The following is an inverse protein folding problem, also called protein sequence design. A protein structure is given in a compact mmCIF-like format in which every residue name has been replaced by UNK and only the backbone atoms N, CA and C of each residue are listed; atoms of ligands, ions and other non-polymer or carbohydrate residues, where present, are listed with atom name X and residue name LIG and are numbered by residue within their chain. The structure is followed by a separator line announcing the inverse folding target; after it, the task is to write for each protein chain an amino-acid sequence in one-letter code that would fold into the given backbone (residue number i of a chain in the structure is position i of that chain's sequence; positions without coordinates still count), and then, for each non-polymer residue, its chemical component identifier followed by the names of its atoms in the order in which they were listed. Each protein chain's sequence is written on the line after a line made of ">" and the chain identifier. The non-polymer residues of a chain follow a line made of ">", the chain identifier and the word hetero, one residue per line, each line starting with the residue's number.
data_IF_107710652363
#
_entry.id   IF_107710652363
#
_cell.length_a   1.000
_cell.length_b   1.000
_cell.length_c   1.000
_cell.angle_alpha   90.00
_cell.angle_beta   90.00
_cell.angle_gamma   90.00
#
_symmetry.space_group_name_H-M   'P 1'
#
loop_
_entity.id
_entity.type
_entity.pdbx_description
1 polymer ?
#
# COMPACT_ATOMS: atom_id res chain seq x y z
N UNK A 1 2.76 -8.29 -10.51
CA UNK A 1 1.50 -8.61 -10.10
C UNK A 1 0.55 -9.55 -11.16
N UNK A 2 -0.11 -10.42 -9.97
CA UNK A 2 -0.63 -11.49 -11.01
C UNK A 2 -1.96 -10.74 -11.81
N UNK A 3 -2.58 -10.44 -11.11
CA UNK A 3 -4.00 -9.06 -11.85
C UNK A 3 -3.29 -8.25 -13.19
N UNK A 4 -2.05 -7.99 -13.32
CA UNK A 4 -1.53 -6.71 -14.02
C UNK A 4 -1.46 -7.90 -15.74
N UNK A 5 -0.38 -9.07 -14.57
CA UNK A 5 -0.47 -10.34 -16.01
C UNK A 5 -2.02 -10.76 -16.90
N UNK A 6 -2.82 -10.85 -15.63
CA UNK A 6 -3.90 -11.25 -16.45
C UNK A 6 -4.65 -10.33 -17.32
N UNK A 7 -4.54 -9.43 -16.80
CA UNK A 7 -5.05 -8.09 -17.62
C UNK A 7 -4.16 -8.54 -19.02
N UNK A 8 -3.27 -8.17 -18.90
CA UNK A 8 -2.18 -8.08 -20.38
C UNK A 8 -2.72 -9.38 -21.13
N UNK A 9 -2.52 -9.87 -20.69
CA UNK A 9 -3.16 -11.64 -21.14
C UNK A 9 -4.43 -11.84 -22.58
N UNK A 10 -5.38 -10.70 -21.47
CA UNK A 10 -6.76 -10.68 -21.89
C UNK A 10 -7.43 -11.61 -20.98
N UNK A 11 -6.80 -12.10 -20.03
CA UNK A 11 -7.83 -13.01 -19.27
C UNK A 11 -8.70 -12.68 -18.05
N UNK A 12 -8.37 -11.00 -17.93
CA UNK A 12 -9.21 -9.72 -16.88
C UNK A 12 -9.05 -8.91 -18.40
N UNK A 13 -10.38 -8.37 -18.82
CA UNK A 13 -10.36 -7.08 -19.24
C UNK A 13 -10.14 -5.88 -19.07
N UNK A 14 -10.58 -5.78 -17.47
CA UNK A 14 -10.11 -4.63 -16.43
C UNK A 14 -9.62 -5.14 -15.35
N UNK A 15 -8.86 -4.42 -14.35
CA UNK A 15 -8.26 -4.49 -13.76
C UNK A 15 -7.62 -3.46 -12.64
N UNK A 16 -7.84 -3.71 -10.90
CA UNK A 16 -7.61 -2.59 -10.16
C UNK A 16 -6.20 -3.13 -9.27
N UNK A 17 -5.17 -2.49 -9.50
CA UNK A 17 -3.86 -2.81 -8.93
C UNK A 17 -3.07 -2.07 -8.30
N UNK A 18 -2.61 -2.37 -7.28
CA UNK A 18 -1.97 -1.61 -6.47
C UNK A 18 -0.16 -1.55 -6.60
N UNK A 19 0.77 -0.75 -7.48
CA UNK A 19 1.98 -1.07 -7.10
C UNK A 19 2.59 -0.30 -6.77
N UNK A 20 4.15 -0.33 -6.28
CA UNK A 20 5.26 0.59 -5.72
C UNK A 20 6.37 0.71 -6.80
N UNK A 21 6.20 0.48 -7.90
CA UNK A 21 7.11 0.36 -9.25
C UNK A 21 6.26 1.81 -10.05
N UNK A 22 6.90 2.24 -10.83
CA UNK A 22 6.37 2.72 -11.84
C UNK A 22 5.41 1.96 -13.47
N UNK A 23 4.45 1.32 -13.83
CA UNK A 23 3.88 0.22 -14.44
C UNK A 23 3.95 0.68 -15.99
N UNK A 24 4.07 -0.12 -17.06
CA UNK A 24 4.34 0.34 -18.51
C UNK A 24 3.53 -0.42 -19.55
N UNK A 25 3.01 -2.16 -18.86
CA UNK A 25 2.43 -3.27 -19.80
C UNK A 25 1.23 -2.46 -20.51
N UNK A 26 0.55 -1.76 -19.42
CA UNK A 26 -1.14 -1.17 -19.58
C UNK A 26 -1.50 -0.10 -19.77
N UNK A 27 -2.61 0.66 -19.89
CA UNK A 27 -3.15 1.86 -19.88
C UNK A 27 -3.44 1.92 -18.31
N UNK A 28 -2.96 2.97 -17.52
CA UNK A 28 -3.61 3.15 -16.05
C UNK A 28 -4.42 4.19 -16.03
N UNK A 29 -5.07 4.40 -15.34
CA UNK A 29 -6.00 5.88 -14.63
C UNK A 29 -5.12 5.24 -13.16
N UNK A 30 -4.61 6.39 -13.10
CA UNK A 30 -4.14 6.95 -11.20
C UNK A 30 -5.69 6.98 -10.60
N UNK A 31 -5.53 6.09 -9.31
CA UNK A 31 -6.95 6.47 -8.50
C UNK A 31 -6.84 7.01 -7.25
N UNK A 32 -5.30 6.64 -6.49
CA UNK A 32 -4.99 6.64 -5.24
C UNK A 32 -3.61 6.87 -5.25
N UNK A 33 -2.65 7.55 -4.83
CA UNK A 33 -1.60 7.64 -3.90
C UNK A 33 -1.68 7.33 -2.49
N UNK A 34 -1.42 5.93 -2.11
CA UNK A 34 -1.85 5.78 -0.90
C UNK A 34 -0.17 6.08 -0.37
N UNK A 35 -0.34 6.40 1.32
CA UNK A 35 0.70 6.83 2.29
C UNK A 35 1.24 5.35 2.63
N UNK A 36 2.02 5.02 2.56
CA UNK A 36 2.94 4.07 3.25
C UNK A 36 3.55 4.52 4.82
N UNK A 37 2.60 4.22 6.03
CA UNK A 37 3.33 4.51 7.23
C UNK A 37 3.65 3.38 8.01
N UNK A 38 4.43 3.51 8.74
CA UNK A 38 4.77 2.75 10.56
C UNK A 38 3.74 2.43 11.25
N UNK A 39 3.14 1.65 11.22
CA UNK A 39 1.80 1.23 12.13
C UNK A 39 2.77 0.90 13.45
N UNK A 40 3.03 1.31 15.07
CA UNK A 40 3.32 0.87 15.79
C UNK A 40 2.15 0.36 16.76
N UNK A 41 1.98 -0.98 17.36
CA UNK A 41 1.28 -1.00 18.59
C UNK A 41 1.60 -0.12 19.70
N UNK A 42 0.30 0.48 20.79
CA UNK A 42 0.84 1.23 21.55
C UNK A 42 1.64 0.80 22.89
N UNK A 43 1.54 0.04 23.30
CA UNK A 43 2.69 -0.65 23.78
C UNK A 43 4.28 -0.72 23.64
N UNK A 44 4.66 -0.41 22.28
CA UNK A 44 5.92 -0.39 21.73
C UNK A 44 6.83 0.40 22.71
N UNK A 45 8.12 0.27 22.63
CA UNK A 45 9.16 1.87 23.20
C UNK A 45 9.22 2.82 22.02
N UNK A 46 9.04 2.57 20.71
CA UNK A 46 8.58 3.58 19.70
C UNK A 46 7.59 4.56 20.23
N UNK A 47 6.04 3.79 20.47
CA UNK A 47 4.53 4.77 20.67
C UNK A 47 4.97 5.50 22.52
N UNK A 48 5.65 5.12 22.79
CA UNK A 48 5.86 5.50 23.99
C UNK A 48 7.08 6.83 24.03
N UNK A 49 8.03 6.48 22.74
CA UNK A 49 8.92 8.13 22.60
C UNK A 49 8.04 8.57 21.15
N UNK A 50 7.26 8.51 20.73
CA UNK A 50 6.78 9.37 19.59
C UNK A 50 4.88 9.72 19.68
N UNK A 51 4.71 10.81 19.29
CA UNK A 51 2.70 11.17 19.31
C UNK A 51 2.65 10.39 17.77
N UNK A 52 1.22 10.25 18.13
CA UNK A 52 0.47 9.47 16.89
C UNK A 52 0.43 10.70 15.63
N UNK A 53 0.82 10.07 14.47
CA UNK A 53 1.16 11.02 13.39
C UNK A 53 2.40 11.82 13.59
N UNK A 54 3.45 11.24 15.02
CA UNK A 54 4.45 12.45 14.24
C UNK A 54 5.24 11.75 13.44
N UNK A 55 5.72 12.26 12.40
CA UNK A 55 7.04 11.83 11.34
C UNK A 55 8.37 11.13 12.30
N UNK A 56 8.96 9.99 11.52
CA UNK A 56 9.70 9.47 12.43
C UNK A 56 10.60 9.08 10.91
N UNK A 57 12.17 8.82 11.32
CA UNK A 57 12.70 7.78 10.92
C UNK A 57 13.23 6.38 11.04
N UNK A 58 13.10 5.77 10.10
CA UNK A 58 12.93 4.13 10.07
C UNK A 58 13.96 3.43 11.06
N UNK A 59 15.00 4.50 11.03
CA UNK A 59 15.62 3.63 12.45
C UNK A 59 15.41 4.16 14.12
N UNK A 60 14.66 4.70 13.78
CA UNK A 60 13.69 5.03 15.27
C UNK A 60 12.71 4.16 15.12
N UNK A 61 12.75 2.61 15.11
CA UNK A 61 12.13 1.49 14.84
C UNK A 61 12.89 0.53 15.08
N UNK A 62 14.65 0.43 15.42
CA UNK A 62 15.60 0.01 15.68
C UNK A 62 15.15 -1.17 16.98
N UNK A 63 15.28 -2.31 16.82
CA UNK A 63 15.04 -2.88 18.65
C UNK A 63 13.53 -3.46 18.45
N UNK A 64 12.29 -3.02 17.77
CA UNK A 64 11.03 -3.23 17.64
C UNK A 64 10.86 -4.35 16.75
N UNK A 65 9.99 -5.27 17.52
CA UNK A 65 9.59 -6.32 16.42
C UNK A 65 9.26 -5.62 15.40
N UNK A 66 8.95 -6.76 14.14
CA UNK A 66 8.58 -6.34 12.87
C UNK A 66 7.80 -7.22 12.43
N UNK A 67 6.56 -7.11 11.66
CA UNK A 67 5.79 -7.76 11.00
C UNK A 67 5.91 -7.46 9.81
N UNK A 68 6.24 -7.90 9.05
CA UNK A 68 6.30 -7.84 7.33
C UNK A 68 5.69 -8.77 6.35
N UNK A 69 5.18 -8.30 5.05
CA UNK A 69 4.00 -8.92 3.91
C UNK A 69 5.58 -9.43 3.23
N UNK A 70 4.88 -10.79 2.81
CA UNK A 70 5.66 -11.86 2.08
C UNK A 70 6.28 -10.40 0.81
N UNK A 71 7.63 -11.32 0.04
CA UNK A 71 8.23 -10.79 -1.32
C UNK A 71 7.56 -10.53 -2.44
N UNK A 72 5.81 -10.98 -2.42
CA UNK A 72 5.37 -10.91 -3.61
C UNK A 72 4.47 -9.35 -3.69
N UNK A 73 4.21 -8.87 -1.98
CA UNK A 73 3.56 -7.75 -1.83
C UNK A 73 4.15 -6.71 -2.12
N UNK A 74 3.19 -5.76 -2.81
CA UNK A 74 4.11 -4.21 -2.91
C UNK A 74 4.49 -3.46 -1.65
N UNK A 75 4.04 -3.85 -0.73
CA UNK A 75 4.44 -2.83 0.58
C UNK A 75 5.76 -3.73 1.19
N UNK A 76 6.11 -4.48 0.83
CA UNK A 76 7.79 -5.67 0.98
C UNK A 76 8.58 -5.25 -0.05
N UNK A 77 7.84 -4.49 -1.29
CA UNK A 77 9.21 -3.32 -2.23
C UNK A 77 9.22 -2.64 -1.44
N UNK A 78 8.58 -1.80 -0.31
CA UNK A 78 9.12 -0.48 -0.28
C UNK A 78 9.69 -0.74 0.95
N UNK A 79 9.29 -1.55 1.33
CA UNK A 79 9.96 -2.31 2.79
C UNK A 79 11.63 -2.18 2.76
N UNK A 80 11.58 -3.00 2.13
CA UNK A 80 13.19 -4.09 1.76
C UNK A 80 14.15 -2.20 1.06
N UNK A 81 13.58 -1.43 0.51
CA UNK A 81 14.44 -0.14 -0.04
C UNK A 81 14.87 0.39 1.16
N UNK A 82 13.59 0.68 2.18
CA UNK A 82 13.48 1.81 3.31
C UNK A 82 15.25 1.01 4.07
N UNK A 83 14.50 -0.36 4.25
CA UNK A 83 15.73 -1.20 5.37
C UNK A 83 17.52 -1.11 4.53
N UNK A 84 17.21 -1.07 3.32
CA UNK A 84 18.92 -1.18 2.97
C UNK A 84 18.95 -0.13 2.43
N UNK A 85 18.83 0.78 2.14
CA UNK A 85 18.84 2.74 2.53
C UNK A 85 19.70 2.82 3.63
N UNK A 86 18.75 2.43 4.52
CA UNK A 86 19.40 2.98 5.63
C UNK A 86 20.18 2.22 6.89
N UNK A 87 20.92 0.75 5.87
CA UNK A 87 21.06 -0.09 6.24
C UNK A 87 20.85 -0.83 7.85
N UNK A 88 19.35 -0.76 7.61
CA UNK A 88 18.61 -1.66 8.37
C UNK A 88 18.18 -3.13 8.64
N UNK A 89 18.60 -3.69 9.70
CA UNK A 89 18.39 -5.08 9.54
C UNK A 89 17.08 -5.30 10.33
N UNK A 90 15.87 -5.52 10.64
CA UNK A 90 14.68 -5.92 11.25
C UNK A 90 14.83 -7.05 12.05
N UNK A 91 13.89 -6.88 13.47
CA UNK A 91 13.43 -8.30 13.88
C UNK A 91 11.78 -8.56 13.61
N UNK A 92 12.37 -9.35 12.69
CA UNK A 92 11.09 -10.23 11.89
C UNK A 92 10.82 -11.08 13.12
N UNK A 93 9.18 -10.83 13.35
CA UNK A 93 8.57 -12.14 14.12
C UNK A 93 7.91 -13.37 13.40
N UNK A 94 6.79 -12.55 12.27
CA UNK A 94 6.20 -12.62 11.24
C UNK A 94 6.72 -12.46 9.85
N UNK A 95 6.04 -12.91 8.98
CA UNK A 95 6.21 -12.90 7.91
C UNK A 95 4.78 -13.22 7.11
N UNK A 96 4.09 -12.83 6.35
CA UNK A 96 2.96 -13.28 5.80
C UNK A 96 2.44 -12.70 4.56
N UNK A 97 1.41 -13.38 3.55
CA UNK A 97 0.87 -12.55 2.29
C UNK A 97 -0.31 -11.94 2.89
N UNK A 98 -0.80 -12.08 3.96
CA UNK A 98 -2.52 -11.70 4.28
C UNK A 98 -2.18 -10.68 5.00
N UNK A 99 -2.55 -9.25 5.01
CA UNK A 99 -2.38 -7.89 5.11
C UNK A 99 -3.50 -7.74 6.75
N UNK A 100 -4.68 -8.47 6.52
CA UNK A 100 -5.76 -8.15 7.68
C UNK A 100 -5.10 -9.27 8.71
N UNK A 101 -4.17 -10.29 8.53
CA UNK A 101 -3.82 -10.93 9.74
C UNK A 101 -2.24 -10.07 10.47
N UNK A 102 -1.82 -9.74 9.41
CA UNK A 102 -0.49 -8.81 9.88
C UNK A 102 -0.91 -7.61 10.60
N UNK A 103 -1.98 -7.29 10.37
CA UNK A 103 -2.51 -5.76 10.94
C UNK A 103 -2.50 -5.92 12.63
N UNK A 104 -3.45 -7.39 12.37
CA UNK A 104 -3.99 -7.54 14.08
C UNK A 104 -3.09 -8.30 14.91
N UNK A 105 -1.81 -8.90 14.13
CA UNK A 105 -0.77 -9.50 14.86
C UNK A 105 -0.15 -8.44 15.44
N UNK A 106 0.67 -7.51 14.83
CA UNK A 106 1.22 -6.30 14.76
C UNK A 106 0.55 -5.78 15.80
N UNK A 107 -0.78 -5.35 16.00
CA UNK A 107 -1.23 -4.56 17.38
C UNK A 107 -0.99 -5.13 18.55
N UNK A 108 -1.18 -6.65 18.74
CA UNK A 108 -1.24 -7.27 19.81
C UNK A 108 -0.05 -8.32 20.13
N UNK A 109 0.98 -8.33 18.97
CA UNK A 109 2.32 -8.53 19.75
C UNK A 109 3.23 -8.06 19.92
N UNK A 110 2.87 -6.43 20.45
CA UNK A 110 3.91 -5.21 20.54
C UNK A 110 4.84 -5.37 19.49
N UNK A 111 4.40 -5.01 18.44
CA UNK A 111 5.10 -5.35 16.99
C UNK A 111 4.70 -3.60 16.25
N UNK A 112 5.76 -3.49 15.46
CA UNK A 112 5.37 -2.73 13.96
C UNK A 112 5.18 -3.19 12.98
N UNK A 113 4.56 -2.71 12.11
CA UNK A 113 4.75 -2.97 10.68
C UNK A 113 4.03 -1.90 9.83
N UNK A 114 5.07 -1.86 8.50
CA UNK A 114 4.85 -0.64 7.61
C UNK A 114 3.66 -1.80 6.81
N UNK A 115 2.83 -0.25 6.79
CA UNK A 115 1.35 -0.40 5.98
C UNK A 115 1.22 0.76 5.79
N UNK A 116 -0.19 0.32 4.21
CA UNK A 116 -0.87 1.61 3.79
C UNK A 116 -1.95 2.30 5.08
N UNK A 117 -1.60 3.63 4.76
CA UNK A 117 -2.57 3.98 6.09
C UNK A 117 -4.04 3.65 5.82
N UNK A 118 -4.46 3.85 4.87
CA UNK A 118 -6.08 3.13 4.59
C UNK A 118 -6.35 2.36 5.76
N UNK A 119 -5.14 0.68 5.39
CA UNK A 119 -6.05 -0.32 5.78
C UNK A 119 -6.00 -0.03 8.14
N UNK A 120 -5.51 0.82 8.03
CA UNK A 120 -5.84 1.40 10.01
C UNK A 120 -6.65 2.46 10.05
N UNK A 121 -7.21 3.99 9.07
CA UNK A 121 -8.18 4.07 9.36
C UNK A 121 -9.47 3.95 9.18
N UNK A 122 -9.16 2.93 7.94
CA UNK A 122 -10.95 2.10 7.92
C UNK A 122 -10.91 1.17 9.11
N UNK A 123 -9.49 0.53 10.01
CA UNK A 123 -10.32 -0.04 10.76
C UNK A 123 -10.92 0.32 12.25
N UNK A 124 -11.90 0.03 12.54
CA UNK A 124 -12.16 0.61 13.70
C UNK A 124 -11.50 0.11 15.36
N UNK A 125 -11.11 -1.42 15.34
CA UNK A 125 -10.42 -1.94 16.42
C UNK A 125 -9.03 -1.36 16.38
N UNK A 126 -8.30 -0.81 15.52
CA UNK A 126 -6.95 -0.72 15.18
C UNK A 126 -6.60 0.57 15.70
N UNK A 127 -7.44 2.13 15.48
CA UNK A 127 -7.55 3.49 15.84
C UNK A 127 -7.44 3.31 17.51
N UNK A 128 -7.70 2.83 18.16
CA UNK A 128 -6.96 2.63 19.87
C UNK A 128 -6.06 1.86 20.38
N UNK A 129 -5.76 1.15 19.70
CA UNK A 129 -4.61 -0.20 19.77
C UNK A 129 -2.94 0.33 19.16
N UNK A 130 -3.48 1.15 17.94
CA UNK A 130 -2.10 1.45 17.36
C UNK A 130 -2.04 3.03 17.20
N UNK A 131 -0.90 3.28 17.29
CA UNK A 131 -0.16 4.72 16.60
C UNK A 131 0.22 4.53 15.03
N UNK A 132 -0.01 5.70 14.30
CA UNK A 132 0.70 5.90 12.82
C UNK A 132 1.21 6.68 13.09
N UNK A 133 3.02 6.63 12.11
CA UNK A 133 3.89 7.06 11.99
C UNK A 133 3.68 7.24 10.37
N UNK A 134 4.16 8.93 9.72
CA UNK A 134 4.81 8.81 8.22
C UNK A 134 6.39 8.86 8.31
N UNK A 135 6.84 8.46 7.32
CA UNK A 135 8.11 8.17 7.49
C UNK A 135 8.79 9.49 6.63
N UNK A 136 9.85 9.65 7.38
CA UNK A 136 10.64 10.69 7.11
C UNK A 136 11.89 10.11 6.00
N UNK A 137 11.39 11.37 4.84
CA UNK A 137 12.59 11.16 3.20
C UNK A 137 12.11 9.81 2.80
N UNK A 138 10.93 9.77 3.01
CA UNK A 138 10.25 8.51 2.26
C UNK A 138 9.69 8.99 0.86
N UNK A 139 10.40 8.83 0.00
CA UNK A 139 10.18 8.94 -1.96
C UNK A 139 8.99 7.48 -2.86
N UNK A 140 9.27 6.59 -1.69
CA UNK A 140 8.15 5.47 -1.99
C UNK A 140 7.25 5.65 -1.97
N UNK A 141 6.49 5.74 -3.00
CA UNK A 141 4.95 5.61 -3.17
C UNK A 141 4.01 4.18 -3.53
N UNK A 142 3.24 4.37 -2.81
CA UNK A 142 2.13 2.94 -3.56
C UNK A 142 0.94 3.56 -4.39
N UNK A 143 1.00 3.25 -5.41
CA UNK A 143 -0.43 3.51 -6.19
C UNK A 143 -1.25 3.12 -6.51
N UNK A 144 -2.26 3.22 -6.53
CA UNK A 144 -3.70 2.50 -7.19
C UNK A 144 -3.93 2.55 -8.02
N UNK A 145 -4.48 1.95 -9.21
CA UNK A 145 -4.45 2.27 -10.28
C UNK A 145 -5.41 1.25 -11.02
N UNK A 146 -6.65 2.12 -11.51
CA UNK A 146 -7.68 0.88 -12.94
C UNK A 146 -6.80 0.88 -14.08
N UNK A 147 -6.71 -0.06 -14.82
CA UNK A 147 -5.82 -0.97 -15.91
C UNK A 147 -6.51 -1.29 -16.88
N UNK A 148 -6.29 -1.29 -17.79
CA UNK A 148 -6.83 -2.23 -18.92
C UNK A 148 -5.77 -2.20 -20.19
N UNK A 149 -6.05 -3.24 -21.22
CA UNK A 149 -5.14 -3.25 -22.34
C UNK A 149 -4.65 -2.04 -23.35
N UNK A 150 -3.45 -1.97 -23.72
CA UNK A 150 -3.59 -0.78 -24.63
C UNK A 150 -3.98 -1.17 -26.33
N UNK A 151 -4.42 -0.16 -26.85
CA UNK A 151 -4.96 -1.27 -28.11
C UNK A 151 -6.74 -1.09 -27.62
N UNK A 152 -7.48 -1.66 -26.79
CA UNK A 152 -8.36 -2.49 -26.37
C UNK A 152 -9.11 -1.38 -26.43
N UNK A 153 -10.69 -1.47 -27.06
CA UNK A 153 -11.34 -0.94 -27.53
C UNK A 153 -12.56 -1.38 -26.03
N UNK A 154 -12.83 -0.13 -25.57
CA UNK A 154 -13.60 -0.20 -24.35
C UNK A 154 -14.91 -0.19 -24.66
N UNK A 155 -16.22 -0.86 -24.11
CA UNK A 155 -17.37 -1.26 -24.52
C UNK A 155 -17.80 0.02 -23.48
N UNK A 156 -19.11 0.29 -23.12
CA UNK A 156 -19.96 0.93 -22.32
C UNK A 156 -19.56 0.64 -20.81
N UNK A 157 -20.10 -0.55 -21.07
CA UNK A 157 -20.30 -1.23 -19.45
C UNK A 157 -18.41 -1.14 -18.80
N UNK A 158 -17.59 -0.64 -19.31
CA UNK A 158 -15.85 -1.02 -18.89
C UNK A 158 -15.85 0.63 -18.09
N UNK A 159 -16.54 1.57 -19.56
CA UNK A 159 -16.34 2.59 -19.07
C UNK A 159 -17.04 3.31 -17.77
N UNK A 160 -18.88 2.71 -18.20
CA UNK A 160 -19.04 3.16 -16.49
C UNK A 160 -18.99 1.98 -15.54
N UNK A 161 -17.88 0.95 -15.46
CA UNK A 161 -18.04 0.05 -14.57
C UNK A 161 -16.35 1.69 -13.98
N UNK A 162 -15.59 2.07 -15.15
CA UNK A 162 -13.96 2.94 -14.71
C UNK A 162 -15.03 4.13 -13.84
N UNK A 163 -16.24 4.49 -14.06
CA UNK A 163 -16.64 6.12 -13.98
C UNK A 163 -16.89 5.87 -12.30
N UNK A 164 -17.64 4.49 -12.02
CA UNK A 164 -18.06 4.65 -11.04
C UNK A 164 -17.13 3.86 -9.98
N UNK A 165 -15.87 3.89 -9.77
CA UNK A 165 -14.85 3.33 -9.04
C UNK A 165 -14.36 4.92 -9.22
N UNK A 166 -13.69 5.78 -10.07
CA UNK A 166 -13.29 6.81 -10.11
C UNK A 166 -14.47 7.89 -8.95
N UNK A 167 -15.75 7.77 -9.32
CA UNK A 167 -16.37 8.85 -8.74
C UNK A 167 -17.04 8.41 -7.15
N UNK A 168 -16.60 7.34 -7.12
CA UNK A 168 -16.48 6.28 -5.32
C UNK A 168 -15.66 7.15 -5.33
N UNK A 169 -14.33 7.29 -5.26
CA UNK A 169 -12.65 7.61 -4.84
C UNK A 169 -12.93 9.41 -4.92
N UNK A 170 -13.90 10.08 -5.37
CA UNK A 170 -13.60 11.23 -5.71
C UNK A 170 -12.33 11.81 -6.88
N UNK A 171 -11.94 11.18 -7.46
CA UNK A 171 -10.96 11.14 -8.54
C UNK A 171 -11.67 11.54 -10.11
N UNK A 172 -11.21 12.18 -10.41
CA UNK A 172 -11.60 12.27 -12.39
C UNK A 172 -11.08 10.98 -13.28
N UNK A 173 -11.93 10.73 -13.78
CA UNK A 173 -12.11 9.68 -14.91
C UNK A 173 -11.12 9.53 -16.20
N UNK A 174 -10.26 9.79 -16.29
CA UNK A 174 -9.53 10.46 -17.41
C UNK A 174 -9.08 9.27 -17.66
N UNK A 175 -9.50 8.89 -19.22
CA UNK A 175 -9.22 7.88 -19.91
C UNK A 175 -8.13 8.26 -21.36
N UNK A 176 -7.04 7.47 -21.21
CA UNK A 176 -5.76 7.87 -22.15
C UNK A 176 -6.49 7.35 -23.57
N UNK A 177 -6.64 8.57 -24.79
CA UNK A 177 -7.13 7.88 -25.53
C UNK A 177 -8.70 8.32 -26.29
N UNK A 178 -9.34 8.76 -25.02
CA UNK A 178 -10.66 9.87 -25.42
C UNK A 178 -10.76 11.40 -25.22
N UNK A 179 -9.66 11.64 -26.19
CA UNK A 179 -10.13 13.53 -26.37
C UNK A 179 -11.34 13.56 -26.82
N UNK A 180 -12.17 14.12 -26.56
CA UNK A 180 -13.67 14.12 -26.91
C UNK A 180 -13.71 15.34 -28.50
#
# INVERSE_FOLDING_TARGET
>A
DTLERLTAEGQCDLGLITTAVKPNRLNYVLIENEQVVLMAARSTELAHRFEDGQPIDIKDAMGEKFVCMTESHSVRTIQDRLFERCNFKPNVILETDNMEAAKHVAARANAVMLIPHVYVVNSMELKYRVQCHPIKNNDYERHFFFCYRKGMYLTRYMEDFGRIVCDKLNVPFNMPGHEA
#
